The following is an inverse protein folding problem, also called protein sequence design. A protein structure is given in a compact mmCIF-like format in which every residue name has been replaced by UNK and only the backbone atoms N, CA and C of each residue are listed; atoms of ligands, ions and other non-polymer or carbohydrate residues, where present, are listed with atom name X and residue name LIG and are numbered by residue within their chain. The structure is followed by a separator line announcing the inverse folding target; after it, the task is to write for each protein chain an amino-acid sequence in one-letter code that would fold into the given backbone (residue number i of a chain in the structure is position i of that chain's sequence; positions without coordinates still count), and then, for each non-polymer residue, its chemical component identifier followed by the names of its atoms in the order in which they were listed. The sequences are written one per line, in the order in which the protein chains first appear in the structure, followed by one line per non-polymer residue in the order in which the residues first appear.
data_IF_673023893562
#
_entry.id   IF_673023893562
#
_cell.length_a   1.000
_cell.length_b   1.000
_cell.length_c   1.000
_cell.angle_alpha   90.00
_cell.angle_beta   90.00
_cell.angle_gamma   90.00
#
_symmetry.space_group_name_H-M   'P 1'
#
loop_
_entity.id
_entity.type
_entity.pdbx_description
1 polymer ?
#
# COMPACT_ATOMS: atom_id res chain seq x y z
N UNK A 1 -3.79 0.20 -20.27
CA UNK A 1 -4.68 -0.39 -18.79
C UNK A 1 -4.31 -0.89 -18.45
N UNK A 2 -4.59 -1.24 -17.15
CA UNK A 2 -4.39 -2.20 -16.15
C UNK A 2 -5.04 -3.49 -15.59
N UNK A 3 -5.11 -4.58 -15.70
CA UNK A 3 -6.38 -5.26 -15.28
C UNK A 3 -7.59 -5.19 -16.18
N UNK A 4 -7.65 -4.69 -17.75
CA UNK A 4 -8.71 -4.14 -18.29
C UNK A 4 -9.28 -3.01 -17.87
N UNK A 5 -8.69 -2.16 -17.29
CA UNK A 5 -9.28 -1.01 -16.12
C UNK A 5 -8.39 0.01 -16.70
N UNK A 6 -9.06 1.42 -17.48
CA UNK A 6 -7.82 1.98 -18.11
C UNK A 6 -8.12 3.16 -16.69
N UNK A 7 -6.22 3.53 -16.18
CA UNK A 7 -6.03 3.91 -15.30
C UNK A 7 -5.51 5.95 -15.62
N UNK A 8 -5.03 6.79 -14.92
CA UNK A 8 -4.93 7.89 -14.74
C UNK A 8 -3.88 7.72 -13.84
N UNK A 9 -2.49 8.07 -14.12
CA UNK A 9 -1.66 7.86 -13.17
C UNK A 9 -0.25 9.12 -13.64
N UNK A 10 0.45 9.46 -12.07
CA UNK A 10 2.24 10.28 -12.74
C UNK A 10 2.82 9.42 -12.19
N UNK A 11 2.70 8.70 -11.44
CA UNK A 11 4.37 7.64 -11.09
C UNK A 11 3.77 6.19 -10.82
N UNK A 12 4.80 5.59 -11.55
CA UNK A 12 4.50 3.87 -11.88
C UNK A 12 6.31 3.00 -10.61
N UNK A 13 6.25 2.62 -9.52
CA UNK A 13 7.28 1.88 -9.09
C UNK A 13 7.37 0.44 -9.01
N UNK A 14 7.95 0.24 -8.86
CA UNK A 14 8.20 -1.54 -8.80
C UNK A 14 8.39 -1.99 -7.21
N UNK A 15 7.64 -2.48 -7.14
CA UNK A 15 7.15 -2.87 -5.33
C UNK A 15 7.48 -4.40 -5.23
N UNK A 16 7.83 -4.96 -4.12
CA UNK A 16 7.51 -6.17 -3.12
C UNK A 16 6.27 -6.34 -2.73
N UNK A 17 5.26 -7.01 -2.86
CA UNK A 17 3.86 -6.74 -1.77
C UNK A 17 4.06 -7.67 -0.76
N UNK A 18 3.37 -7.35 -0.19
CA UNK A 18 2.90 -8.86 1.02
C UNK A 18 1.18 -8.54 1.57
N UNK A 19 0.81 -9.81 2.08
CA UNK A 19 -0.44 -8.94 2.74
C UNK A 19 -0.72 -9.49 3.88
N UNK A 20 -1.83 -8.19 4.79
CA UNK A 20 -1.95 -7.90 6.11
C UNK A 20 -3.30 -8.13 6.14
N UNK A 21 -3.85 -8.26 7.87
CA UNK A 21 -5.40 -8.10 7.70
C UNK A 21 -5.74 -7.77 9.39
N UNK A 22 -6.24 -7.41 10.01
CA UNK A 22 -6.50 -7.27 11.65
C UNK A 22 -5.89 -8.20 12.25
N UNK A 23 -5.97 -9.55 12.04
CA UNK A 23 -5.78 -10.47 13.12
C UNK A 23 -4.42 -11.22 12.04
N UNK A 24 -3.81 -10.68 11.30
CA UNK A 24 -2.78 -11.19 10.58
C UNK A 24 -1.65 -10.18 10.05
N UNK A 25 -1.41 -9.61 10.85
CA UNK A 25 -0.47 -8.12 10.89
C UNK A 25 0.93 -8.18 11.57
N UNK A 26 1.22 -9.54 12.35
CA UNK A 26 2.46 -9.81 13.17
C UNK A 26 2.11 -9.77 14.20
N UNK A 27 2.36 -10.57 15.44
CA UNK A 27 2.22 -10.45 17.13
C UNK A 27 1.20 -11.15 16.99
N UNK A 28 0.75 -10.85 18.37
CA UNK A 28 -0.11 -12.30 18.67
C UNK A 28 -1.54 -11.37 19.21
N UNK A 29 -1.88 -10.33 18.84
CA UNK A 29 -3.67 -9.65 18.56
C UNK A 29 -3.82 -9.19 17.53
N UNK A 30 -5.10 -8.93 17.36
CA UNK A 30 -5.40 -7.91 15.88
C UNK A 30 -5.69 -6.85 16.17
N UNK A 31 -5.37 -6.22 15.22
CA UNK A 31 -5.21 -4.38 15.30
C UNK A 31 -6.21 -3.83 14.02
N UNK A 32 -7.37 -3.52 14.23
CA UNK A 32 -8.48 -3.31 13.30
C UNK A 32 -8.31 -1.41 12.83
N UNK A 33 -7.44 -0.90 13.13
CA UNK A 33 -7.13 0.43 12.77
C UNK A 33 -5.83 0.56 12.39
N UNK A 34 -5.93 1.79 10.91
CA UNK A 34 -4.64 2.07 10.97
C UNK A 34 -3.91 3.26 11.25
N UNK A 35 -2.70 3.45 10.47
CA UNK A 35 -2.32 4.66 11.63
C UNK A 35 -2.69 5.90 11.15
N UNK A 36 -3.56 5.91 10.31
CA UNK A 36 -4.32 7.57 9.54
C UNK A 36 -5.76 7.63 10.32
N UNK A 37 -6.24 6.29 10.87
CA UNK A 37 -7.36 6.31 11.60
C UNK A 37 -8.65 5.58 10.68
N UNK A 38 -8.33 4.47 9.59
CA UNK A 38 -9.05 3.84 8.96
C UNK A 38 -8.99 2.79 9.36
N UNK A 39 -10.12 1.77 8.85
CA UNK A 39 -10.20 0.41 9.39
C UNK A 39 -8.94 -0.57 8.13
N UNK A 40 -8.56 -1.21 8.55
CA UNK A 40 -7.92 -2.42 7.78
C UNK A 40 -8.91 -3.06 7.35
N UNK A 41 -8.62 -2.96 6.05
CA UNK A 41 -9.15 -4.03 5.02
C UNK A 41 -8.87 -4.14 3.51
N UNK A 42 -9.75 -4.42 2.41
CA UNK A 42 -9.45 -3.90 1.33
C UNK A 42 -9.18 -2.93 0.98
N UNK A 43 -8.50 -2.19 0.29
CA UNK A 43 -8.68 -0.92 -0.05
C UNK A 43 -7.39 -0.26 0.58
N UNK A 44 -7.09 -0.43 1.75
CA UNK A 44 -5.77 0.30 2.23
C UNK A 44 -4.68 -0.45 2.25
N UNK A 45 -3.07 0.06 2.50
CA UNK A 45 -2.09 -0.14 2.17
C UNK A 45 -0.72 0.24 3.08
N UNK A 46 -0.06 -0.65 3.88
CA UNK A 46 1.07 -0.06 4.50
C UNK A 46 2.31 0.56 3.96
N UNK A 47 2.65 1.43 4.07
CA UNK A 47 3.98 1.57 3.56
C UNK A 47 5.43 1.88 4.40
N UNK A 48 6.45 2.13 4.20
CA UNK A 48 7.32 2.67 5.49
C UNK A 48 6.85 4.17 6.00
N UNK A 49 7.37 4.52 6.99
CA UNK A 49 7.03 6.01 7.68
C UNK A 49 7.33 6.94 7.11
N UNK A 50 8.77 6.81 6.03
CA UNK A 50 8.97 7.93 5.41
C UNK A 50 8.35 8.19 4.33
N UNK A 51 7.33 7.05 3.58
CA UNK A 51 6.57 7.34 2.24
C UNK A 51 5.30 8.01 3.00
N UNK A 52 5.11 7.15 4.32
CA UNK A 52 3.75 7.67 4.90
C UNK A 52 3.43 9.03 4.84
N UNK A 53 4.65 9.84 5.69
CA UNK A 53 4.58 11.17 6.58
C UNK A 53 4.10 12.03 4.42
N UNK A 54 4.91 11.65 3.89
CA UNK A 54 3.96 12.59 2.28
C UNK A 54 3.46 11.57 1.62
N UNK A 55 2.51 10.42 1.79
CA UNK A 55 2.08 10.20 0.81
C UNK A 55 0.50 9.55 1.47
N UNK A 56 0.51 9.59 2.77
CA UNK A 56 -0.58 9.54 3.23
C UNK A 56 -2.45 9.71 2.45
N UNK A 57 -2.98 8.69 2.27
CA UNK A 57 -4.12 9.54 1.58
C UNK A 57 -4.23 9.26 -0.52
N UNK A 58 -2.74 8.86 -0.45
CA UNK A 58 -2.40 8.90 -2.02
C UNK A 58 -3.12 7.50 -2.35
N UNK A 59 -3.93 7.90 -3.35
CA UNK A 59 -4.75 7.39 -4.11
C UNK A 59 -3.90 6.07 -5.14
N UNK A 60 -3.98 4.55 -5.04
CA UNK A 60 -2.79 4.25 -5.73
C UNK A 60 -3.72 3.34 -6.66
N UNK A 61 -3.53 2.18 -7.56
CA UNK A 61 -4.11 1.30 -8.47
C UNK A 61 -2.49 0.22 -8.12
N UNK A 62 -2.95 -1.32 -7.68
CA UNK A 62 -2.12 -2.05 -7.78
C UNK A 62 -2.40 -3.77 -8.69
N UNK A 63 -1.78 -3.47 -9.58
CA UNK A 63 -2.38 -4.93 -10.65
C UNK A 63 -3.11 -6.12 -9.83
N UNK A 64 -3.89 -6.82 -9.75
CA UNK A 64 -4.73 -7.84 -9.14
C UNK A 64 -5.17 -8.01 -7.96
N UNK A 65 -4.81 -6.80 -7.58
CA UNK A 65 -5.64 -6.03 -5.81
C UNK A 65 -6.47 -5.11 -6.42
N UNK A 66 -5.86 -4.11 -6.84
CA UNK A 66 -7.18 -2.55 -7.55
C UNK A 66 -6.54 -1.65 -6.86
N UNK A 67 -8.12 -0.75 -6.65
CA UNK A 67 -7.56 0.57 -6.01
C UNK A 67 -7.44 0.53 -4.44
N UNK A 68 -6.75 1.39 -3.82
CA UNK A 68 -6.44 1.56 -2.28
C UNK A 68 -6.10 3.21 -2.30
N UNK A 69 -5.36 3.28 -1.23
CA UNK A 69 -4.90 4.40 -0.42
C UNK A 69 -4.22 4.21 0.42
N UNK A 70 -3.31 4.96 0.64
CA UNK A 70 -1.86 4.47 1.29
C UNK A 70 -2.33 5.44 2.75
N UNK A 71 -2.35 4.33 4.23
CA UNK A 71 -2.96 4.64 5.30
C UNK A 71 -2.27 3.94 6.35
N UNK A 72 -1.64 3.15 5.98
CA UNK A 72 -1.01 2.55 7.39
C UNK A 72 0.83 2.52 7.23
N UNK A 73 1.58 2.57 7.78
CA UNK A 73 3.11 1.73 8.65
C UNK A 73 3.42 0.88 8.82
N UNK A 74 4.09 0.20 8.22
CA UNK A 74 4.69 -1.26 8.42
C UNK A 74 6.18 -0.90 8.35
N UNK A 75 6.58 -1.80 8.54
CA UNK A 75 8.82 -1.88 8.66
C UNK A 75 9.50 -2.05 7.18
N UNK A 76 9.00 -2.43 6.29
CA UNK A 76 9.50 -2.74 5.31
C UNK A 76 10.51 -3.41 5.14
N UNK A 77 11.60 -3.30 3.81
CA UNK A 77 12.84 -4.09 4.11
C UNK A 77 14.29 -3.32 3.69
N UNK A 78 15.08 -3.70 3.95
CA UNK A 78 16.38 -2.49 3.89
C UNK A 78 16.54 -2.84 2.19
N UNK A 79 16.85 -3.39 1.77
CA UNK A 79 17.13 -3.84 0.15
C UNK A 79 16.05 -3.54 -1.01
N UNK A 80 15.01 -3.28 -0.53
CA UNK A 80 13.37 -2.85 -1.74
C UNK A 80 12.62 -1.83 -1.57
N UNK A 81 11.94 -1.42 -2.21
CA UNK A 81 10.43 -0.80 -2.43
C UNK A 81 9.57 -1.59 -1.85
N UNK A 82 8.71 -1.64 -0.94
CA UNK A 82 7.34 -2.22 -0.36
C UNK A 82 6.15 -1.53 0.10
N UNK A 83 5.21 -2.33 -0.05
CA UNK A 83 3.97 -2.01 0.40
C UNK A 83 3.23 -3.09 1.37
N UNK A 84 2.19 -3.29 1.58
CA UNK A 84 1.66 -4.23 2.54
C UNK A 84 0.07 -4.45 1.94
N UNK A 85 0.32 -5.08 1.62
CA UNK A 85 -1.63 -5.32 1.07
C UNK A 85 -2.82 -5.65 2.03
N UNK A 86 -3.61 -4.59 2.71
CA UNK A 86 -4.74 -4.67 3.77
C UNK A 86 -6.03 -5.23 3.03
N UNK A 87 -6.37 -6.56 3.89
CA UNK A 87 -7.44 -7.07 3.76
C UNK A 87 -8.53 -6.86 5.08
N UNK A 88 -9.71 -7.52 4.87
CA UNK A 88 -9.94 -8.01 6.13
C UNK A 88 -10.24 -9.66 6.46
N UNK A 89 -10.18 -9.56 7.89
CA UNK A 89 -10.12 -11.26 8.11
C UNK A 89 -10.59 -12.39 7.32
N UNK A 90 -11.97 -11.80 6.99
CA UNK A 90 -12.58 -12.88 6.04
C UNK A 90 -12.44 -12.76 4.74
N UNK A 91 -11.52 -12.06 4.22
CA UNK A 91 -11.36 -12.34 2.42
C UNK A 91 -10.09 -12.05 2.49
N UNK A 92 -9.54 -12.27 3.45
CA UNK A 92 -7.89 -12.06 3.25
C UNK A 92 -6.91 -13.36 2.38
N UNK A 93 -6.35 -12.84 0.85
CA UNK A 93 -5.57 -13.12 0.34
C UNK A 93 -3.97 -13.10 0.54
N UNK A 94 -2.82 -14.21 0.29
CA UNK A 94 -1.51 -13.95 0.48
C UNK A 94 -1.11 -13.59 -1.05
N UNK A 95 -0.82 -12.31 -1.05
CA UNK A 95 0.06 -11.88 -2.39
C UNK A 95 0.89 -10.93 -1.97
N UNK A 96 1.76 -12.16 -2.11
CA UNK A 96 3.40 -12.19 -2.04
C UNK A 96 3.99 -12.00 -3.64
N UNK A 97 5.08 -11.45 -3.96
CA UNK A 97 5.58 -10.60 -4.94
C UNK A 97 5.76 -9.26 -5.27
N UNK A 98 6.76 -9.48 -6.48
CA UNK A 98 7.06 -8.01 -7.21
C UNK A 98 5.89 -8.10 -8.22
N UNK A 99 5.62 -6.64 -8.22
CA UNK A 99 4.40 -5.64 -9.11
C UNK A 99 4.61 -4.73 -9.13
N UNK A 100 3.95 -3.93 -10.18
CA UNK A 100 4.16 -2.63 -10.22
C UNK A 100 3.05 -2.11 -9.47
N UNK A 101 3.27 -0.41 -8.95
CA UNK A 101 2.38 0.07 -8.17
C UNK A 101 1.84 1.43 -8.64
N UNK A 102 0.81 1.76 -9.06
CA UNK A 102 0.59 3.08 -9.85
C UNK A 102 0.05 4.24 -8.84
N UNK A 103 0.48 4.80 -8.51
CA UNK A 103 0.07 6.45 -8.23
C UNK A 103 -0.76 7.20 -9.15
N UNK A 104 -2.16 7.59 -8.86
CA UNK A 104 -2.82 7.89 -9.37
C UNK A 104 -3.08 9.29 -9.22
N UNK A 105 -3.49 9.63 -10.23
CA UNK A 105 -3.74 11.92 -10.33
C UNK A 105 -4.60 11.74 -9.42
N UNK A 106 -5.06 12.95 -8.82
CA UNK A 106 -4.41 14.31 -9.28
C UNK A 106 -2.37 13.95 -8.58
N UNK A 107 -1.62 14.47 -9.11
CA UNK A 107 -0.46 15.03 -8.67
C UNK A 107 -0.48 15.77 -7.27
N UNK A 108 -0.20 15.31 -6.35
CA UNK A 108 0.16 16.31 -5.01
C UNK A 108 1.03 17.36 -5.00
N UNK A 109 0.67 18.10 -4.28
CA UNK A 109 1.45 19.53 -3.49
C UNK A 109 2.96 19.11 -3.20
N UNK A 110 2.89 17.80 -2.54
CA UNK A 110 4.58 17.68 -2.17
C UNK A 110 4.62 16.23 -2.90
N UNK A 111 6.16 16.26 -3.16
CA UNK A 111 6.46 14.99 -4.16
C UNK A 111 7.29 14.71 -3.15
N UNK A 112 8.10 13.15 -2.60
CA UNK A 112 9.36 12.53 -2.16
C UNK A 112 9.71 12.38 -3.71
N UNK A 113 10.99 13.04 -3.85
CA UNK A 113 11.32 12.91 -5.41
C UNK A 113 12.12 11.44 -5.46
N UNK A 114 13.16 11.18 -4.57
CA UNK A 114 13.97 10.00 -4.18
C UNK A 114 13.28 9.32 -3.37
N UNK A 115 12.86 7.64 -3.45
CA UNK A 115 12.10 7.06 -2.41
C UNK A 115 12.94 6.23 -1.55
N UNK A 116 12.84 5.92 -0.01
CA UNK A 116 13.49 5.47 0.65
C UNK A 116 13.10 3.96 0.82
N UNK A 117 13.91 3.03 0.56
CA UNK A 117 13.18 1.77 1.44
C UNK A 117 13.17 1.79 2.34
N UNK A 118 13.19 2.49 3.25
CA UNK A 118 12.32 2.28 5.12
C UNK A 118 12.70 3.56 5.74
#
# INVERSE_FOLDING_TARGET
SVDGVTIQYWRAVRVYTTSYSPCRSGGDRCYPGTSSGKLVQKGVVAVVARWWAYMVGQPIYVPGYGYATIEDIGGGFPDRYWIDLGWSDSDYQPMTGWTTVYFLTPVPDKILYTLPYR
#
